data_IF_675256002616
#
_entry.id   IF_675256002616
#
_cell.length_a   1.000
_cell.length_b   1.000
_cell.length_c   1.000
_cell.angle_alpha   90.00
_cell.angle_beta   90.00
_cell.angle_gamma   90.00
#
_symmetry.space_group_name_H-M   'P 1'
#
loop_
_entity.id
_entity.type
_entity.pdbx_description
1 polymer ?
#
# COMPACT_ATOMS: atom_id res chain seq x y z
N UNK A 1 52.69 3.89 1.28
CA UNK A 1 51.72 5.46 2.46
C UNK A 1 50.79 5.82 2.11
N UNK A 2 50.39 5.90 0.36
CA UNK A 2 49.55 6.22 -0.11
C UNK A 2 48.07 5.10 -0.44
N UNK A 3 48.67 3.56 -0.65
CA UNK A 3 47.71 2.84 -0.78
C UNK A 3 46.50 2.48 0.63
N UNK A 4 47.26 3.07 1.70
CA UNK A 4 46.71 3.14 3.27
C UNK A 4 45.29 4.48 3.66
N UNK A 5 45.73 5.33 2.89
CA UNK A 5 44.55 6.50 2.94
C UNK A 5 43.78 6.52 1.88
N UNK A 6 43.70 6.00 1.18
CA UNK A 6 42.59 4.97 -0.25
C UNK A 6 41.57 3.69 0.54
N UNK A 7 42.06 3.10 1.48
CA UNK A 7 41.55 1.70 1.63
C UNK A 7 40.64 2.74 2.90
N UNK A 8 41.34 3.62 3.67
CA UNK A 8 40.24 4.32 4.92
C UNK A 8 39.47 5.20 4.33
N UNK A 9 39.59 5.69 3.37
CA UNK A 9 38.28 6.33 2.25
C UNK A 9 37.46 5.65 2.01
N UNK A 10 38.09 4.88 1.22
CA UNK A 10 36.81 3.63 1.06
C UNK A 10 35.84 2.85 2.29
N UNK A 11 36.49 2.65 3.12
CA UNK A 11 36.09 2.35 4.34
C UNK A 11 34.88 2.83 4.73
N UNK A 12 35.38 4.21 5.00
CA UNK A 12 34.54 5.36 5.26
C UNK A 12 33.14 6.04 4.17
N UNK A 13 33.73 5.76 2.73
CA UNK A 13 32.94 6.03 1.88
C UNK A 13 31.30 4.53 1.88
N UNK A 14 32.14 3.69 2.56
CA UNK A 14 31.33 2.20 2.72
C UNK A 14 30.25 2.16 3.83
N UNK A 15 30.82 3.22 4.85
CA UNK A 15 30.06 3.22 6.03
C UNK A 15 28.65 4.19 6.16
N UNK A 16 29.26 5.30 5.43
CA UNK A 16 28.12 6.46 5.30
C UNK A 16 27.20 5.36 3.91
N UNK A 17 27.47 5.06 2.99
CA UNK A 17 26.48 4.37 2.16
C UNK A 17 26.12 3.93 2.66
N UNK A 18 26.39 2.26 3.52
CA UNK A 18 25.31 1.20 4.12
C UNK A 18 24.59 2.44 5.17
N UNK A 19 24.69 3.74 5.70
CA UNK A 19 24.02 4.06 7.19
C UNK A 19 22.90 4.81 6.20
N UNK A 20 22.96 5.34 4.96
CA UNK A 20 22.37 5.98 4.15
C UNK A 20 21.06 5.19 3.77
N UNK A 21 21.61 3.94 3.12
CA UNK A 21 20.54 2.72 2.91
C UNK A 21 19.60 1.98 3.87
N UNK A 22 20.09 2.10 5.17
CA UNK A 22 19.11 1.65 5.86
C UNK A 22 18.22 2.84 6.65
N UNK A 23 18.66 3.74 6.47
CA UNK A 23 17.64 5.16 6.97
C UNK A 23 16.60 5.03 5.99
N UNK A 24 16.89 4.62 4.48
CA UNK A 24 16.15 4.76 3.78
C UNK A 24 15.20 3.23 3.64
N UNK A 25 15.52 2.27 4.29
CA UNK A 25 14.40 1.09 4.48
C UNK A 25 13.39 1.08 5.69
N UNK A 26 14.16 1.94 6.66
CA UNK A 26 13.63 2.44 7.91
C UNK A 26 12.29 3.31 7.74
N UNK A 27 12.68 4.44 6.58
CA UNK A 27 11.74 5.40 6.30
C UNK A 27 11.00 4.40 4.93
N UNK A 28 10.75 3.71 4.45
CA UNK A 28 10.38 3.08 3.31
C UNK A 28 9.50 1.99 4.10
N UNK A 29 10.17 1.34 5.07
CA UNK A 29 9.23 0.39 6.05
C UNK A 29 8.38 1.41 6.85
N UNK A 30 8.56 2.32 7.44
CA UNK A 30 7.06 2.85 8.39
C UNK A 30 6.16 3.47 7.26
N UNK A 31 7.09 3.80 6.02
CA UNK A 31 5.68 4.51 5.11
C UNK A 31 4.91 3.23 4.65
N UNK A 32 5.19 1.99 4.61
CA UNK A 32 4.33 1.07 4.46
C UNK A 32 3.47 0.88 5.36
N UNK A 33 3.88 0.70 6.87
CA UNK A 33 3.38 0.35 7.80
C UNK A 33 1.58 1.35 7.77
N UNK A 34 2.26 3.02 7.42
CA UNK A 34 1.32 3.63 6.89
C UNK A 34 0.28 3.52 6.17
N UNK A 35 0.62 2.74 5.18
CA UNK A 35 -0.14 2.64 3.78
C UNK A 35 -1.19 1.61 4.35
N UNK A 36 -0.81 1.04 5.47
CA UNK A 36 -1.05 -0.38 5.92
C UNK A 36 -2.77 0.00 6.75
N UNK A 37 -2.17 1.03 7.38
CA UNK A 37 -3.42 1.89 8.16
C UNK A 37 -4.38 2.71 7.64
N UNK A 38 -4.07 3.14 6.70
CA UNK A 38 -4.93 4.20 5.62
C UNK A 38 -5.89 3.27 4.90
N UNK A 39 -5.32 2.32 4.29
CA UNK A 39 -6.23 1.22 3.94
C UNK A 39 -7.29 0.15 4.90
N UNK A 40 -6.44 0.22 5.41
CA UNK A 40 -7.39 -0.72 6.84
C UNK A 40 -8.80 0.01 7.00
N UNK A 41 -8.18 1.12 7.40
CA UNK A 41 -9.54 2.19 7.65
C UNK A 41 -10.57 2.57 6.41
N UNK A 42 -9.56 2.58 5.60
CA UNK A 42 -10.62 2.67 4.31
C UNK A 42 -11.20 1.84 3.79
N UNK A 43 -11.08 0.38 4.00
CA UNK A 43 -12.24 -0.62 4.23
C UNK A 43 -13.38 -0.28 5.11
N UNK A 44 -12.45 -0.37 6.22
CA UNK A 44 -13.64 -0.32 7.31
C UNK A 44 -14.51 0.89 7.13
N UNK A 45 -14.24 1.98 6.25
CA UNK A 45 -15.24 2.96 5.85
C UNK A 45 -16.23 2.19 4.83
N UNK A 46 -15.68 2.06 3.84
CA UNK A 46 -16.49 1.29 2.88
C UNK A 46 -17.38 0.20 3.19
N UNK A 47 -17.22 -0.46 4.47
CA UNK A 47 -18.43 -1.20 5.07
C UNK A 47 -19.41 -0.42 5.79
N UNK A 48 -18.84 0.08 6.57
CA UNK A 48 -19.29 0.69 7.53
C UNK A 48 -19.87 1.93 6.95
N UNK A 49 -19.98 3.16 6.81
CA UNK A 49 -20.80 3.86 5.84
C UNK A 49 -21.70 4.07 5.40
N UNK A 50 -22.12 3.28 4.05
CA UNK A 50 -23.25 2.57 3.41
C UNK A 50 -24.04 2.16 4.70
N UNK A 51 -23.92 1.22 6.21
CA UNK A 51 -24.96 0.93 6.93
C UNK A 51 -25.50 2.38 7.64
N UNK A 52 -25.07 3.23 8.00
CA UNK A 52 -24.70 4.08 8.51
C UNK A 52 -26.11 5.41 7.29
N UNK A 53 -25.69 5.49 5.87
CA UNK A 53 -26.41 5.97 5.45
C UNK A 53 -27.56 5.66 4.93
N UNK A 54 -28.25 4.35 4.64
CA UNK A 54 -29.06 3.69 4.56
C UNK A 54 -30.31 4.15 5.49
N UNK A 55 -29.75 4.27 6.77
CA UNK A 55 -30.93 5.33 7.83
C UNK A 55 -30.94 6.57 8.23
N UNK A 56 -30.46 7.24 7.29
CA UNK A 56 -30.36 8.36 7.03
C UNK A 56 -30.88 9.78 6.00
N UNK A 57 -30.77 8.87 5.07
CA UNK A 57 -31.08 8.64 3.80
C UNK A 57 -31.79 7.76 2.83
N UNK A 58 -33.76 9.11 1.98
CA UNK A 58 -34.60 8.24 1.11
C UNK A 58 -33.53 7.59 0.08
N UNK A 59 -34.33 6.33 -0.25
CA UNK A 59 -33.78 5.38 -1.70
C UNK A 59 -33.75 6.08 -2.01
N UNK A 60 -33.92 7.10 -2.53
CA UNK A 60 -33.48 8.00 -4.02
C UNK A 60 -32.39 8.46 -3.61
N UNK A 61 -31.55 9.15 -3.02
CA UNK A 61 -30.39 9.99 -2.33
C UNK A 61 -29.55 8.84 -2.05
N UNK A 62 -29.69 7.36 -1.74
CA UNK A 62 -28.31 6.45 -1.27
C UNK A 62 -27.75 6.38 -2.28
N UNK A 63 -27.86 6.19 -3.31
CA UNK A 63 -26.57 6.16 -4.47
C UNK A 63 -25.92 7.16 -4.58
N UNK A 64 -26.23 8.34 -4.82
CA UNK A 64 -25.60 9.33 -4.68
C UNK A 64 -24.71 9.66 -3.26
N UNK A 65 -25.17 9.32 -2.53
CA UNK A 65 -24.38 9.71 -1.05
C UNK A 65 -23.17 8.14 -0.95
N UNK A 66 -23.56 6.97 -1.48
CA UNK A 66 -22.57 6.21 -2.09
C UNK A 66 -21.87 6.37 -2.85
N UNK A 67 -21.77 7.05 -3.56
CA UNK A 67 -20.34 7.04 -4.95
C UNK A 67 -20.15 8.42 -4.14
N UNK A 68 -20.62 9.96 -3.21
CA UNK A 68 -19.59 10.60 -2.88
C UNK A 68 -18.98 10.24 -2.10
N UNK A 69 -19.38 9.31 -0.78
CA UNK A 69 -18.36 8.75 0.15
C UNK A 69 -17.47 7.43 -0.41
N UNK A 70 -17.44 6.99 -1.25
CA UNK A 70 -16.53 5.47 -2.03
C UNK A 70 -15.98 6.87 -2.45
N UNK A 71 -16.15 7.66 -3.43
CA UNK A 71 -14.88 8.84 -4.23
C UNK A 71 -14.34 9.15 -2.89
N UNK A 72 -14.81 10.04 -2.26
CA UNK A 72 -13.36 10.63 -1.15
C UNK A 72 -13.17 9.19 -0.38
N UNK A 73 -13.84 8.63 0.31
CA UNK A 73 -12.39 7.93 0.92
C UNK A 73 -11.18 7.43 -0.16
N UNK A 74 -11.50 6.86 -1.15
CA UNK A 74 -10.31 6.95 -2.28
C UNK A 74 -9.28 7.91 -2.35
N UNK A 75 -10.11 9.07 -3.02
CA UNK A 75 -8.89 10.26 -2.92
C UNK A 75 -8.26 10.80 -1.97
N UNK A 76 -9.01 10.57 -0.66
CA UNK A 76 -8.77 10.98 0.86
C UNK A 76 -7.85 9.83 0.74
N UNK A 77 -7.75 8.98 0.75
CA UNK A 77 -6.82 7.53 1.25
C UNK A 77 -5.76 7.55 0.67
N UNK A 78 -5.35 7.57 -0.82
CA UNK A 78 -4.92 7.86 -2.22
C UNK A 78 -4.13 8.80 -1.81
N UNK A 79 -4.67 10.32 -1.89
CA UNK A 79 -3.61 11.31 -1.36
C UNK A 79 -2.68 11.12 -0.26
N UNK A 80 -3.57 11.01 1.03
CA UNK A 80 -2.76 10.29 2.14
C UNK A 80 -1.35 9.33 1.43
N UNK A 81 -1.83 8.49 0.95
CA UNK A 81 -0.25 7.70 0.61
C UNK A 81 0.67 8.14 -0.10
N UNK A 82 0.17 9.01 -0.72
CA UNK A 82 0.95 9.77 -2.06
C UNK A 82 2.16 10.48 -1.14
N UNK A 83 1.26 11.23 0.16
CA UNK A 83 2.02 12.00 0.92
C UNK A 83 3.29 11.53 1.58
N UNK A 84 2.53 10.00 2.30
CA UNK A 84 3.27 9.21 2.78
C UNK A 84 4.82 8.83 2.13
N UNK A 85 4.56 8.44 0.76
CA UNK A 85 5.81 8.23 0.06
C UNK A 85 6.36 8.86 -0.80
N UNK A 86 5.68 10.23 -0.88
CA UNK A 86 6.53 11.68 -1.08
C UNK A 86 7.51 12.09 -0.35
N UNK A 87 7.52 12.00 1.39
CA UNK A 87 7.96 12.58 2.26
C UNK A 87 9.47 11.30 1.93
N UNK A 88 9.21 10.26 2.10
CA UNK A 88 10.36 9.10 1.78
C UNK A 88 10.86 9.63 0.36
N UNK A 89 10.62 9.43 -0.52
CA UNK A 89 11.23 10.27 -2.11
C UNK A 89 11.59 11.16 -1.89
N UNK A 90 11.34 12.32 -1.40
CA UNK A 90 12.31 13.41 -0.99
C UNK A 90 13.36 13.01 -0.35
N UNK A 91 13.37 12.62 0.85
CA UNK A 91 14.66 11.87 1.73
C UNK A 91 15.49 11.19 0.80
N UNK A 92 14.75 9.96 -0.20
CA UNK A 92 15.79 9.09 -0.85
C UNK A 92 16.29 9.81 -2.36
N UNK A 93 15.63 10.89 -2.50
CA UNK A 93 16.20 11.95 -3.97
C UNK A 93 17.30 12.83 -3.06
N UNK A 94 17.34 13.70 -1.97
CA UNK A 94 18.01 13.95 -1.68
C UNK A 94 19.66 13.47 -1.11
N UNK A 95 19.23 12.11 -0.88
CA UNK A 95 20.64 10.95 -0.69
C UNK A 95 21.10 10.89 -2.13
N UNK A 96 19.86 10.46 -2.94
CA UNK A 96 20.34 10.05 -4.47
C UNK A 96 21.19 11.46 -5.19
N UNK A 97 20.85 12.61 -5.16
CA UNK A 97 21.42 13.90 -5.31
C UNK A 97 22.83 13.93 -4.79
N UNK A 98 22.87 13.68 -3.81
CA UNK A 98 24.74 13.42 -3.17
C UNK A 98 25.63 12.36 -3.85
N UNK A 99 24.61 11.41 -4.38
CA UNK A 99 25.34 9.98 -5.07
C UNK A 99 24.70 10.30 -6.63
N UNK A 100 24.86 10.86 -7.17
CA UNK A 100 24.58 11.01 -8.82
C UNK A 100 23.83 9.65 -9.49
N UNK A 101 22.56 9.31 -9.04
CA UNK A 101 22.22 8.19 -9.52
C UNK A 101 21.21 8.90 -10.62
N UNK A 102 20.90 8.29 -11.69
CA UNK A 102 20.10 8.56 -13.10
C UNK A 102 19.02 8.20 -12.93
N UNK A 103 18.33 8.98 -13.67
CA UNK A 103 16.91 9.55 -14.09
C UNK A 103 16.31 8.91 -13.83
N UNK A 104 14.83 8.50 -13.57
CA UNK A 104 13.65 7.17 -13.62
C UNK A 104 13.19 7.50 -14.95
N UNK A 105 13.04 6.85 -16.09
CA UNK A 105 12.12 6.40 -17.18
C UNK A 105 10.26 7.12 -16.97
N UNK A 106 10.65 8.05 -18.08
CA UNK A 106 9.27 8.59 -18.55
C UNK A 106 7.80 7.69 -18.34
N UNK A 107 8.35 6.49 -18.79
CA UNK A 107 7.76 5.67 -19.38
C UNK A 107 6.81 4.65 -17.84
N UNK A 108 7.76 4.88 -16.93
CA UNK A 108 7.31 3.91 -15.44
C UNK A 108 6.43 4.75 -14.81
N UNK A 109 6.40 6.25 -15.10
CA UNK A 109 5.53 7.19 -14.47
C UNK A 109 4.22 7.76 -15.56
N UNK A 110 4.02 7.48 -16.81
CA UNK A 110 2.96 7.19 -17.14
C UNK A 110 2.50 5.87 -16.89
N UNK A 111 2.65 4.97 -16.56
CA UNK A 111 1.85 3.19 -16.74
C UNK A 111 1.44 3.51 -15.49
N UNK A 112 2.35 4.40 -13.88
CA UNK A 112 1.53 3.85 -12.98
C UNK A 112 0.81 5.47 -12.85
N UNK A 113 0.75 6.69 -13.67
CA UNK A 113 -0.67 7.52 -13.39
C UNK A 113 -1.74 6.62 -14.26
N UNK A 114 -1.69 5.87 -15.28
CA UNK A 114 -2.92 5.42 -16.25
C UNK A 114 -3.17 4.21 -15.36
N UNK A 115 -2.17 3.71 -14.40
CA UNK A 115 -2.84 2.59 -13.19
C UNK A 115 -3.59 3.38 -12.60
N UNK A 116 -3.23 4.25 -11.77
CA UNK A 116 -3.99 5.46 -11.16
C UNK A 116 -5.35 5.75 -11.54
N UNK A 117 -5.45 6.19 -12.91
CA UNK A 117 -6.82 6.50 -13.44
C UNK A 117 -7.65 5.32 -13.05
N UNK A 118 -6.86 4.23 -14.21
CA UNK A 118 -7.71 3.11 -14.04
C UNK A 118 -8.38 2.78 -12.73
N UNK A 119 -8.01 3.02 -11.68
CA UNK A 119 -8.84 2.37 -10.60
C UNK A 119 -9.59 2.98 -10.37
N UNK A 120 -9.60 4.66 -10.39
CA UNK A 120 -9.61 5.86 -10.37
C UNK A 120 -11.51 5.66 -11.29
N UNK A 121 -11.21 5.14 -12.64
CA UNK A 121 -13.01 5.22 -13.75
C UNK A 121 -13.20 3.79 -12.58
N UNK A 122 -12.49 2.92 -12.39
CA UNK A 122 -13.20 1.34 -11.76
C UNK A 122 -14.15 1.57 -10.61
N UNK A 123 -13.96 2.43 -9.63
CA UNK A 123 -14.76 3.07 -8.14
C UNK A 123 -16.05 3.51 -8.98
N UNK A 124 -15.17 5.02 -9.89
CA UNK A 124 -16.27 5.15 -10.20
C UNK A 124 -17.60 4.55 -11.00
N UNK A 125 -17.17 3.13 -11.38
CA UNK A 125 -17.93 2.38 -11.99
C UNK A 125 -18.54 0.91 -11.11
N UNK A 126 -17.50 1.10 -10.18
CA UNK A 126 -18.37 0.11 -8.61
C UNK A 126 -19.20 1.08 -8.17
N UNK A 127 -19.54 2.46 -7.85
CA UNK A 127 -20.36 3.27 -7.34
C UNK A 127 -21.79 3.21 -7.80
N UNK A 128 -21.58 3.17 -9.34
CA UNK A 128 -22.67 2.83 -10.48
C UNK A 128 -23.71 1.22 -10.19
N UNK A 129 -24.65 0.85 -9.36
CA UNK A 129 -25.54 -0.07 -9.93
C UNK A 129 -24.72 -1.14 -10.29
N UNK A 130 -24.18 -1.43 -11.06
CA UNK A 130 -23.46 -2.88 -11.95
C UNK A 130 -23.32 -4.38 -11.13
N UNK A 131 -23.02 -3.55 -10.34
CA UNK A 131 -22.79 -4.97 -8.91
C UNK A 131 -23.99 -5.85 -8.87
N UNK A 132 -24.94 -5.40 -9.08
CA UNK A 132 -26.29 -6.52 -9.21
C UNK A 132 -26.14 -7.18 -10.16
N UNK A 133 -25.41 -7.54 -11.09
CA UNK A 133 -24.84 -8.39 -11.85
C UNK A 133 -23.83 -9.55 -11.58
N UNK A 134 -23.73 -10.34 -12.12
CA UNK A 134 -22.48 -11.62 -12.31
C UNK A 134 -21.13 -10.82 -12.62
N UNK A 135 -21.74 -10.35 -13.98
CA UNK A 135 -20.53 -10.14 -14.98
C UNK A 135 -19.76 -8.28 -13.84
N UNK A 136 -21.12 -8.01 -12.96
CA UNK A 136 -20.11 -6.59 -12.17
C UNK A 136 -19.47 -7.39 -10.91
N UNK A 137 -19.62 -8.04 -10.55
CA UNK A 137 -18.47 -8.77 -9.61
C UNK A 137 -17.47 -9.35 -9.88
N UNK A 138 -17.59 -10.62 -11.24
CA UNK A 138 -16.45 -10.91 -11.65
C UNK A 138 -15.66 -9.57 -12.09
N UNK A 139 -16.21 -8.62 -12.61
CA UNK A 139 -14.91 -7.39 -12.98
C UNK A 139 -14.44 -6.81 -11.56
N UNK A 140 -15.35 -6.64 -10.76
CA UNK A 140 -14.27 -5.93 -9.14
C UNK A 140 -13.40 -7.00 -8.65
N UNK A 141 -13.44 -8.58 -8.71
CA UNK A 141 -12.67 -9.24 -8.11
C UNK A 141 -11.35 -9.31 -9.09
N UNK A 142 -11.48 -9.11 -10.62
CA UNK A 142 -10.34 -8.97 -11.61
C UNK A 142 -9.65 -7.81 -10.98
N UNK A 143 -10.41 -6.44 -10.80
CA UNK A 143 -9.37 -5.51 -10.33
C UNK A 143 -8.67 -5.14 -9.14
N UNK A 144 -9.49 -5.92 -7.80
CA UNK A 144 -9.02 -5.96 -6.46
C UNK A 144 -7.56 -7.41 -6.77
N UNK A 145 -7.92 -8.02 -7.57
CA UNK A 145 -6.76 -8.82 -7.63
C UNK A 145 -5.31 -7.79 -8.31
N UNK A 146 -5.55 -6.67 -8.74
CA UNK A 146 -4.02 -6.35 -9.54
C UNK A 146 -3.80 -5.07 -8.01
N UNK A 147 -4.22 -5.30 -6.88
CA UNK A 147 -3.72 -4.59 -5.89
C UNK A 147 -3.18 -5.61 -4.99
N UNK A 148 -3.13 -6.84 -4.52
CA UNK A 148 -1.96 -8.01 -4.01
C UNK A 148 -0.57 -7.83 -4.63
N UNK A 149 -0.74 -7.95 -6.22
CA UNK A 149 0.19 -7.65 -7.38
C UNK A 149 0.37 -6.15 -7.16
N UNK A 150 0.46 -5.16 -6.90
CA UNK A 150 0.93 -3.76 -6.82
C UNK A 150 1.49 -3.76 -5.51
N UNK A 151 1.36 -4.41 -4.85
CA UNK A 151 1.22 -4.10 -3.23
C UNK A 151 3.24 -5.25 -3.12
N UNK A 152 2.71 -6.59 -3.61
CA UNK A 152 3.61 -7.51 -3.61
C UNK A 152 5.21 -6.66 -4.42
N UNK A 153 4.98 -5.81 -5.69
CA UNK A 153 5.69 -5.30 -6.87
C UNK A 153 6.78 -4.21 -6.10
N UNK A 154 5.64 -3.09 -5.30
CA UNK A 154 5.76 -2.32 -4.64
C UNK A 154 7.07 -2.20 -3.19
N UNK A 155 6.23 -3.36 -2.67
CA UNK A 155 7.41 -3.80 -1.49
C UNK A 155 8.68 -4.06 -1.80
N UNK A 156 8.32 -5.49 -2.71
CA UNK A 156 9.97 -5.74 -3.20
C UNK A 156 11.07 -4.81 -4.07
N UNK A 157 10.41 -4.05 -4.70
CA UNK A 157 11.14 -2.67 -5.04
C UNK A 157 12.03 -1.91 -4.28
N UNK A 158 11.14 -1.71 -3.18
CA UNK A 158 11.41 -1.17 -2.20
C UNK A 158 12.22 -1.22 -1.13
N UNK A 159 11.90 -2.32 -0.44
CA UNK A 159 12.55 -3.09 0.41
C UNK A 159 13.97 -4.06 -0.27
N UNK A 160 13.69 -4.70 -1.52
CA UNK A 160 14.35 -5.56 -1.77
C UNK A 160 14.09 -7.12 -1.36
N UNK A 161 13.07 -7.06 -0.39
CA UNK A 161 12.42 -8.28 0.23
C UNK A 161 10.92 -8.33 0.49
N UNK A 162 10.29 -9.17 0.50
CA UNK A 162 9.05 -9.25 1.25
C UNK A 162 8.67 -9.37 2.45
N UNK A 163 8.92 -8.46 3.55
CA UNK A 163 8.58 -8.62 5.00
C UNK A 163 7.60 -9.28 5.17
N UNK A 164 7.49 -10.09 6.84
CA UNK A 164 6.55 -11.16 7.24
C UNK A 164 5.28 -10.06 6.74
N UNK A 165 4.98 -8.41 7.54
CA UNK A 165 3.63 -7.50 7.77
C UNK A 165 3.06 -7.72 6.43
N UNK A 166 4.04 -7.92 4.70
CA UNK A 166 3.51 -7.80 3.47
C UNK A 166 2.76 -8.50 2.99
N UNK A 167 3.07 -10.12 3.47
CA UNK A 167 2.67 -11.48 3.45
C UNK A 167 1.10 -11.15 3.77
N UNK A 168 1.50 -10.78 5.18
CA UNK A 168 -0.43 -11.24 5.83
C UNK A 168 -0.95 -9.98 5.89
N UNK A 169 -0.66 -9.03 4.83
CA UNK A 169 -1.66 -8.09 4.55
C UNK A 169 -1.99 -8.44 2.61
N UNK A 170 -0.80 -9.01 1.95
CA UNK A 170 -1.22 -9.31 0.90
C UNK A 170 -2.26 -10.87 1.44
N UNK A 171 -2.15 -12.26 1.69
CA UNK A 171 -2.55 -12.99 1.80
C UNK A 171 -3.84 -12.77 2.54
N UNK A 172 -4.19 -11.84 3.41
CA UNK A 172 -5.61 -11.46 3.83
C UNK A 172 -6.41 -10.99 3.05
N UNK A 173 -6.10 -9.95 2.20
CA UNK A 173 -6.45 -9.59 1.08
C UNK A 173 -6.94 -10.44 -0.21
N UNK A 174 -5.74 -11.28 -0.50
CA UNK A 174 -6.37 -12.15 -1.58
C UNK A 174 -7.44 -12.92 -0.67
N UNK A 175 -7.31 -13.57 0.35
CA UNK A 175 -8.40 -14.42 1.01
C UNK A 175 -9.80 -13.83 1.19
N UNK A 176 -9.96 -12.27 1.39
CA UNK A 176 -11.44 -11.64 1.15
C UNK A 176 -11.34 -11.17 -0.02
N UNK A 177 -10.98 -11.13 -1.28
CA UNK A 177 -11.16 -11.09 -2.39
C UNK A 177 -11.67 -12.31 -2.82
N UNK A 178 -11.16 -13.67 -2.61
CA UNK A 178 -12.14 -14.55 -3.29
C UNK A 178 -12.78 -15.09 -2.61
N UNK A 179 -12.78 -14.85 -1.20
CA UNK A 179 -13.61 -15.27 -0.07
C UNK A 179 -15.34 -14.55 -0.83
N UNK A 180 -14.95 -13.47 -0.30
CA UNK A 180 -16.39 -12.79 -0.85
C UNK A 180 -17.00 -13.05 -2.44
N UNK A 181 -15.65 -13.21 -3.65
CA UNK A 181 -16.38 -13.16 -4.74
C UNK A 181 -17.00 -14.96 -4.89
N UNK A 182 -16.76 -15.81 -3.53
CA UNK A 182 -17.28 -16.91 -4.19
C UNK A 182 -18.31 -17.46 -2.72
N UNK A 183 -18.48 -16.05 -2.21
CA UNK A 183 -20.14 -16.65 -1.05
C UNK A 183 -21.15 -15.44 -2.49
N UNK A 184 -20.76 -14.63 -2.33
CA UNK A 184 -21.78 -14.08 -3.49
C UNK A 184 -22.22 -14.72 -4.47
N UNK A 185 -21.15 -15.77 -5.52
CA UNK A 185 -21.35 -16.79 -5.90
C UNK A 185 -22.89 -18.30 -5.49
N UNK A 186 -22.23 -18.49 -4.26
CA UNK A 186 -22.55 -19.59 -3.87
C UNK A 186 -24.16 -19.65 -3.17
N UNK A 187 -24.22 -18.61 -2.68
CA UNK A 187 -25.65 -17.77 -1.82
C UNK A 187 -26.43 -17.28 -2.54
N UNK A 188 -26.05 -16.44 -3.87
CA UNK A 188 -26.53 -15.83 -4.53
C UNK A 188 -26.98 -14.47 -3.85
N UNK A 189 -26.10 -14.17 -3.15
CA UNK A 189 -26.43 -12.98 -2.21
C UNK A 189 -25.56 -11.90 -1.92
N UNK A 190 -25.56 -10.74 -1.38
CA UNK A 190 -24.50 -9.72 -0.81
C UNK A 190 -24.25 -9.47 0.11
N UNK A 191 -25.20 -10.73 0.67
CA UNK A 191 -25.26 -10.54 2.42
C UNK A 191 -23.57 -10.93 2.67
N UNK A 192 -23.04 -11.66 2.48
CA UNK A 192 -22.22 -12.15 3.38
C UNK A 192 -21.04 -11.89 2.86
N UNK A 193 -20.62 -10.22 1.68
CA UNK A 193 -20.13 -9.87 1.15
C UNK A 193 -18.88 -9.00 2.33
N UNK A 194 -19.57 -8.33 2.97
CA UNK A 194 -18.63 -7.24 4.08
C UNK A 194 -18.02 -7.98 4.86
N UNK A 195 -18.32 -9.27 5.48
CA UNK A 195 -18.06 -10.12 6.69
C UNK A 195 -16.19 -10.18 6.86
N UNK A 196 -16.52 -11.27 4.91
CA UNK A 196 -15.26 -11.51 4.26
C UNK A 196 -13.71 -10.77 4.29
N UNK A 197 -14.30 -9.19 4.46
CA UNK A 197 -13.27 -7.77 4.43
C UNK A 197 -12.85 -7.40 6.11
N UNK A 198 -13.51 -7.75 7.04
CA UNK A 198 -13.06 -8.10 8.52
C UNK A 198 -11.57 -8.62 8.96
N UNK A 199 -11.49 -9.68 8.21
CA UNK A 199 -10.21 -10.83 8.17
C UNK A 199 -8.74 -9.45 7.81
N UNK A 200 -9.58 -8.97 6.34
CA UNK A 200 -8.51 -8.24 5.68
C UNK A 200 -8.21 -6.94 6.86
N UNK A 201 -9.12 -6.46 7.31
CA UNK A 201 -9.01 -5.01 8.36
C UNK A 201 -8.28 -5.29 9.65
N UNK A 202 -8.59 -6.52 10.13
CA UNK A 202 -7.14 -6.65 10.91
C UNK A 202 -5.90 -7.25 11.43
N UNK A 203 -5.85 -7.97 9.82
CA UNK A 203 -4.60 -8.41 9.31
C UNK A 203 -3.84 -7.02 8.73
N UNK A 204 -4.16 -5.99 7.90
CA UNK A 204 -3.39 -4.56 7.80
C UNK A 204 -3.43 -3.54 9.22
N UNK A 205 -4.23 -3.58 10.15
CA UNK A 205 -3.80 -3.05 11.25
C UNK A 205 -2.71 -3.84 11.82
N UNK A 206 -2.68 -5.13 11.87
CA UNK A 206 -1.59 -5.52 12.41
C UNK A 206 0.18 -5.56 11.85
N UNK A 207 -0.52 -5.50 10.12
CA UNK A 207 0.88 -5.34 9.66
C UNK A 207 1.56 -3.92 9.76
N UNK A 208 0.59 -2.86 9.82
CA UNK A 208 0.74 -1.72 9.67
C UNK A 208 2.11 -1.80 11.26
N UNK A 209 0.94 -1.92 12.42
CA UNK A 209 1.97 -2.23 13.54
C UNK A 209 3.07 -3.36 13.96
N UNK A 210 3.35 -4.16 13.42
CA UNK A 210 4.64 -5.24 13.01
C UNK A 210 5.47 -4.11 12.40
N UNK A 211 5.00 -3.52 10.94
CA UNK A 211 5.94 -2.62 10.16
C UNK A 211 6.87 -1.26 11.03
N UNK A 212 6.10 -1.07 11.86
CA UNK A 212 6.63 0.15 12.54
C UNK A 212 7.16 -0.13 14.03
N UNK A 213 7.45 -1.69 14.18
CA UNK A 213 8.25 -1.86 15.42
C UNK A 213 9.54 -2.56 14.90
N UNK A 214 9.43 -3.63 13.42
CA UNK A 214 10.78 -3.90 13.09
C UNK A 214 11.10 -2.95 12.49
N UNK A 215 10.74 -1.26 12.06
CA UNK A 215 11.47 -0.79 11.82
C UNK A 215 12.74 -0.54 12.41
N UNK A 216 12.78 -0.55 13.42
CA UNK A 216 13.45 -0.29 14.51
C UNK A 216 14.92 -1.12 14.16
N UNK A 217 14.38 -2.45 13.40
CA UNK A 217 15.41 -3.26 13.36
C UNK A 217 16.11 -2.99 12.06
N UNK A 218 15.91 -2.40 11.30
CA UNK A 218 16.75 -1.70 9.97
C UNK A 218 17.48 -0.67 10.51
N UNK A 219 17.34 0.03 11.57
CA UNK A 219 18.26 1.24 12.43
C UNK A 219 19.79 0.32 12.88
N UNK A 220 19.12 -0.76 13.61
CA UNK A 220 20.06 -1.42 14.93
C UNK A 220 20.66 -2.22 14.24
N UNK A 221 20.52 -3.53 13.30
CA UNK A 221 20.64 -4.66 13.28
C UNK A 221 21.73 -4.37 11.59
N UNK A 222 23.24 -4.16 12.36
CA UNK A 222 24.06 -4.38 11.68
C UNK A 222 25.34 -2.92 12.45
N UNK A 223 25.00 -3.57 13.87
CA UNK A 223 26.12 -2.75 14.52
C UNK A 223 27.38 -3.94 14.56
N UNK A 224 28.44 -4.13 13.15
CA UNK A 224 29.48 -4.02 13.44
C UNK A 224 29.60 -2.90 13.21
N UNK A 225 30.20 -2.66 14.52
CA UNK A 225 30.88 -0.77 14.80
C UNK A 225 32.46 -1.33 14.51
N UNK A 226 33.12 -2.24 14.33
CA UNK A 226 34.21 -2.81 14.49
C UNK A 226 34.62 -2.47 12.59
N UNK A 227 33.62 -2.07 11.67
CA UNK A 227 33.93 -1.97 10.18
C UNK A 227 33.98 -0.71 10.03
N UNK A 228 33.52 0.44 10.87
CA UNK A 228 33.97 1.88 10.50
C UNK A 228 34.60 2.47 11.43
N UNK A 229 35.77 1.72 12.43
CA UNK A 229 36.48 2.41 13.13
C UNK A 229 37.73 1.96 12.55
#
# INVERSE_FOLDING_TARGET
MIESDYEKISKQLLCAGNKAVRTVRYLLRRAWGKYYAIWALSIFLFIYIPNFLNQLTSTLLQDVAFSVSYGSIIVVSSYLTGLTFEKVARTAKLQKALYRYPRRNLKDIILRNAFFVAILILVVLLATGFFRTFFGLFLEAVILAMIPVYIYRGVLQSLGIIPFEANLAIGSFIFSDVGSALSVILTRSAYYYPEFWVPTMIMWFMASILSFANAGDDLINNINQEECN
#
